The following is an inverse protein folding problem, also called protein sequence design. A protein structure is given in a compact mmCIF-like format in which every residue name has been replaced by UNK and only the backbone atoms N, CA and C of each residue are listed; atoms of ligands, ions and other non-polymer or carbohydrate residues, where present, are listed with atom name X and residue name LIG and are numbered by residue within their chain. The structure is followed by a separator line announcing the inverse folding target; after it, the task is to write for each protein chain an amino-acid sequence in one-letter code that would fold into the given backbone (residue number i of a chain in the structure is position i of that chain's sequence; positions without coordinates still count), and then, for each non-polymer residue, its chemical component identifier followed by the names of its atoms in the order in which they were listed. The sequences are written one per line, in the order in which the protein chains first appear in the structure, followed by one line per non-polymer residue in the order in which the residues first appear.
data_IF_925059026055
#
_entry.id   IF_925059026055
#
_cell.length_a   1.000
_cell.length_b   1.000
_cell.length_c   1.000
_cell.angle_alpha   90.00
_cell.angle_beta   90.00
_cell.angle_gamma   90.00
#
_symmetry.space_group_name_H-M   'P 1'
#
loop_
_entity.id
_entity.type
_entity.pdbx_description
1 polymer ?
#
# COMPACT_ATOMS: atom_id res chain seq x y z
N UNK A 1 10.92 3.98 -12.27
CA UNK A 1 11.64 4.73 -11.86
C UNK A 1 11.74 5.28 -10.44
N UNK A 2 12.79 5.87 -10.06
CA UNK A 2 12.67 6.52 -8.72
C UNK A 2 13.51 8.07 -9.06
N UNK A 3 12.41 9.18 -8.57
CA UNK A 3 12.87 10.45 -8.34
C UNK A 3 13.15 11.22 -7.09
N UNK A 4 14.11 11.92 -6.72
CA UNK A 4 14.04 12.90 -5.66
C UNK A 4 13.09 13.60 -5.99
N UNK A 5 12.84 13.68 -4.31
CA UNK A 5 11.83 15.48 -4.84
C UNK A 5 12.14 16.09 -3.10
N UNK A 6 12.00 17.39 -2.70
CA UNK A 6 11.98 18.02 -1.85
C UNK A 6 11.36 17.44 -0.18
N UNK A 7 10.72 16.40 -0.35
CA UNK A 7 10.27 15.79 0.53
C UNK A 7 10.28 14.43 0.25
N UNK A 8 11.20 13.77 0.26
CA UNK A 8 11.49 12.33 -0.35
C UNK A 8 11.74 11.81 -1.86
N UNK A 9 10.77 10.85 -2.18
CA UNK A 9 10.92 9.83 -3.13
C UNK A 9 10.00 9.64 -4.21
N UNK A 10 9.83 9.83 -5.28
CA UNK A 10 8.48 9.85 -6.05
C UNK A 10 9.22 8.10 -6.90
N UNK A 11 8.28 7.00 -6.64
CA UNK A 11 8.59 5.78 -7.38
C UNK A 11 7.17 5.83 -8.34
N UNK A 12 7.52 5.88 -9.54
CA UNK A 12 6.76 5.73 -11.17
C UNK A 12 7.00 4.87 -12.16
N UNK A 13 5.81 3.92 -12.24
CA UNK A 13 5.98 3.42 -13.89
C UNK A 13 5.95 4.20 -14.72
N UNK A 14 6.94 4.33 -15.56
CA UNK A 14 7.30 4.97 -17.55
C UNK A 14 6.11 3.98 -18.41
N UNK A 15 5.88 3.27 -18.36
CA UNK A 15 4.90 2.39 -18.60
C UNK A 15 3.58 2.82 -18.86
N UNK A 16 3.13 3.64 -17.80
CA UNK A 16 1.71 4.56 -17.37
C UNK A 16 1.98 6.16 -17.50
N UNK A 17 0.25 6.61 -17.66
CA UNK A 17 0.43 8.01 -17.46
C UNK A 17 0.69 8.34 -16.02
N UNK A 18 1.75 9.59 -16.08
CA UNK A 18 1.92 10.06 -14.36
C UNK A 18 1.24 10.15 -13.09
N UNK A 19 0.10 10.29 -13.67
CA UNK A 19 -0.59 10.83 -12.76
C UNK A 19 -1.61 9.92 -12.15
N UNK A 20 -1.65 8.54 -12.89
CA UNK A 20 -2.11 7.03 -12.43
C UNK A 20 -0.77 5.57 -11.94
N UNK A 21 0.14 6.37 -12.78
CA UNK A 21 1.38 5.60 -12.61
C UNK A 21 2.67 5.66 -11.31
N UNK A 22 2.53 6.73 -10.67
CA UNK A 22 3.48 7.25 -9.39
C UNK A 22 2.87 7.38 -8.07
N UNK A 23 3.96 7.27 -6.95
CA UNK A 23 2.96 7.35 -5.57
C UNK A 23 4.79 7.96 -4.87
N UNK A 24 4.40 8.71 -4.01
CA UNK A 24 5.20 8.97 -2.77
C UNK A 24 5.39 8.78 -1.79
N UNK A 25 6.70 8.50 -1.61
CA UNK A 25 7.24 7.64 -0.30
C UNK A 25 8.41 9.08 0.10
N UNK A 26 8.61 8.12 1.51
CA UNK A 26 10.17 9.10 2.86
C UNK A 26 11.34 8.20 2.31
N UNK A 27 11.07 7.30 2.08
CA UNK A 27 12.38 6.29 2.26
C UNK A 27 12.93 5.70 0.97
N UNK A 28 14.06 6.09 0.02
CA UNK A 28 14.63 5.33 -0.60
C UNK A 28 14.29 3.65 -0.88
N UNK A 29 14.69 3.23 0.41
CA UNK A 29 15.27 1.83 0.38
C UNK A 29 13.30 1.11 0.44
N UNK A 30 12.21 1.82 1.08
CA UNK A 30 11.20 1.28 0.80
C UNK A 30 10.36 1.73 -1.02
N UNK A 31 11.20 2.97 -1.63
CA UNK A 31 11.04 3.08 -3.18
C UNK A 31 11.49 1.77 -3.94
N UNK A 32 12.68 0.87 -3.49
CA UNK A 32 13.63 -0.03 -4.34
C UNK A 32 12.14 -1.29 -4.15
N UNK A 33 11.74 -1.34 -2.49
CA UNK A 33 11.06 -2.34 -2.07
C UNK A 33 10.09 -2.18 -3.19
N UNK A 34 9.14 -1.79 -3.55
CA UNK A 34 8.06 -1.47 -4.33
C UNK A 34 8.44 -1.68 -5.28
N UNK A 35 9.30 -1.29 -6.22
CA UNK A 35 9.36 -1.85 -7.61
C UNK A 35 10.24 -3.17 -7.39
N UNK A 36 11.05 -3.36 -6.55
CA UNK A 36 11.29 -5.24 -6.54
C UNK A 36 10.02 -5.88 -6.25
N UNK A 37 9.27 -5.43 -5.54
CA UNK A 37 8.14 -6.57 -5.28
C UNK A 37 7.26 -6.78 -6.88
N UNK A 38 6.90 -5.27 -7.02
CA UNK A 38 6.34 -5.08 -8.40
C UNK A 38 6.94 -6.36 -9.76
N UNK A 39 7.89 -6.02 -9.92
CA UNK A 39 8.90 -7.02 -11.09
C UNK A 39 8.71 -8.42 -10.70
N UNK A 40 8.99 -8.85 -9.24
CA UNK A 40 9.79 -10.24 -8.96
C UNK A 40 8.24 -10.21 -8.43
N UNK A 41 6.39 -9.89 -8.42
CA UNK A 41 5.58 -10.48 -7.65
C UNK A 41 5.56 -11.03 -6.34
N UNK A 42 6.09 -10.07 -5.63
CA UNK A 42 6.41 -10.71 -4.66
C UNK A 42 5.14 -9.72 -3.68
N UNK A 43 4.71 -10.90 -2.55
CA UNK A 43 3.33 -10.22 -1.99
C UNK A 43 4.19 -9.20 -0.72
N UNK A 44 3.48 -7.92 -0.28
CA UNK A 44 3.51 -7.34 0.41
C UNK A 44 3.41 -7.37 1.68
N UNK A 45 4.67 -7.66 2.48
CA UNK A 45 4.48 -8.14 4.03
C UNK A 45 4.16 -7.16 4.62
N UNK A 46 3.81 -5.86 4.19
CA UNK A 46 3.44 -4.87 5.13
C UNK A 46 2.00 -4.80 5.38
N UNK A 47 1.42 -4.32 6.39
CA UNK A 47 -0.26 -3.85 7.09
C UNK A 47 -0.73 -2.87 6.48
N UNK A 48 0.08 -1.89 6.04
CA UNK A 48 0.16 -0.63 5.67
C UNK A 48 -0.95 -0.59 3.96
N UNK A 49 -1.69 -0.39 4.21
CA UNK A 49 -2.41 -0.03 3.09
C UNK A 49 -2.41 0.80 2.18
N UNK A 50 -1.73 2.12 2.58
CA UNK A 50 -1.34 3.15 1.33
C UNK A 50 0.36 2.66 1.05
N UNK A 51 1.01 1.53 1.43
CA UNK A 51 2.21 1.33 0.78
C UNK A 51 1.41 -0.28 -0.49
N UNK A 52 0.44 -0.65 0.35
CA UNK A 52 -0.05 -1.86 -0.87
C UNK A 52 -0.56 -1.05 -1.86
N UNK A 53 -1.02 0.05 -1.62
CA UNK A 53 -1.86 0.79 -3.25
C UNK A 53 -0.86 1.55 -3.30
N UNK A 54 0.05 1.72 -3.29
CA UNK A 54 1.61 1.99 -4.30
C UNK A 54 2.04 0.79 -4.45
N UNK A 55 1.84 -0.27 -4.30
CA UNK A 55 2.30 -1.14 -5.46
C UNK A 55 1.14 -1.77 -6.67
N UNK A 56 0.08 -1.12 -6.42
CA UNK A 56 -1.00 -1.11 -7.24
C UNK A 56 -0.86 0.02 -8.54
N UNK A 57 -0.54 1.02 -7.71
CA UNK A 57 -0.22 2.08 -8.60
C UNK A 57 0.57 2.30 -9.51
N UNK A 58 2.09 1.54 -9.67
CA UNK A 58 2.98 1.25 -9.80
C UNK A 58 2.91 0.09 -10.68
N UNK A 59 2.17 -1.12 -10.98
CA UNK A 59 2.55 -2.01 -11.70
C UNK A 59 1.69 -1.95 -12.80
N UNK A 60 2.07 -2.88 -13.97
CA UNK A 60 1.28 -3.41 -14.96
C UNK A 60 0.79 -4.51 -15.19
N UNK A 61 0.63 -5.76 -14.49
CA UNK A 61 0.70 -7.03 -14.12
C UNK A 61 -0.85 -7.12 -13.58
N UNK A 62 -2.32 -7.43 -13.97
CA UNK A 62 -3.23 -7.33 -13.81
C UNK A 62 -3.30 -8.61 -12.81
N UNK A 63 -3.00 -9.95 -12.89
CA UNK A 63 -2.78 -10.98 -12.06
C UNK A 63 -2.45 -10.13 -10.44
N UNK A 64 -1.04 -9.84 -10.82
CA UNK A 64 -0.16 -9.07 -9.05
C UNK A 64 -1.40 -8.28 -8.99
N UNK A 65 -1.67 -7.21 -9.40
CA UNK A 65 -2.80 -5.94 -8.86
C UNK A 65 -4.15 -6.86 -8.77
N UNK A 66 -4.76 -7.52 -8.85
CA UNK A 66 -5.94 -8.46 -8.33
C UNK A 66 -5.22 -8.99 -6.97
N UNK A 67 -4.74 -9.53 -6.69
CA UNK A 67 -4.20 -10.40 -5.73
C UNK A 67 -3.59 -8.82 -4.45
N UNK A 68 -3.60 -7.73 -5.15
CA UNK A 68 -3.23 -6.96 -3.98
C UNK A 68 -4.43 -5.96 -3.64
N UNK A 69 -5.36 -6.02 -3.85
CA UNK A 69 -6.62 -5.64 -4.18
C UNK A 69 -7.30 -6.28 -3.34
N UNK A 70 -7.54 -7.65 -3.33
CA UNK A 70 -7.88 -8.70 -2.41
C UNK A 70 -7.35 -8.74 -0.89
N UNK A 71 -5.80 -9.09 -1.20
CA UNK A 71 -5.04 -8.44 0.27
C UNK A 71 -5.43 -7.15 0.76
N UNK A 72 -6.05 -5.86 0.34
CA UNK A 72 -6.28 -4.64 0.80
C UNK A 72 -7.94 -5.11 1.41
N UNK A 73 -8.72 -6.01 0.80
CA UNK A 73 -10.14 -6.04 1.65
C UNK A 73 -9.79 -6.85 2.17
N UNK A 74 -9.21 -7.97 1.83
CA UNK A 74 -9.31 -8.79 3.77
C UNK A 74 -8.42 -7.81 4.89
N UNK A 75 -7.56 -7.00 4.77
CA UNK A 75 -7.00 -6.10 5.56
C UNK A 75 -7.97 -5.40 6.54
N UNK A 76 -8.82 -4.61 5.48
CA UNK A 76 -10.28 -3.89 5.93
C UNK A 76 -10.92 -4.36 6.95
N UNK A 77 -11.01 -6.13 6.02
CA UNK A 77 -11.91 -6.63 7.61
C UNK A 77 -11.96 -6.77 8.51
N UNK A 78 -10.42 -6.93 8.75
CA UNK A 78 -9.83 -7.19 10.33
C UNK A 78 -10.27 -6.06 10.55
N UNK A 79 -9.82 -5.28 9.98
CA UNK A 79 -9.92 -3.45 10.76
C UNK A 79 -11.77 -3.19 11.41
N UNK A 80 -12.49 -3.80 10.60
CA UNK A 80 -13.84 -3.70 11.24
C UNK A 80 -14.36 -4.24 12.52
N UNK A 81 -13.98 -6.15 12.65
CA UNK A 81 -14.10 -6.50 13.56
C UNK A 81 -13.18 -6.69 14.97
N UNK A 82 -11.91 -6.15 14.46
CA UNK A 82 -11.17 -5.10 16.09
C UNK A 82 -11.65 -3.68 16.19
N UNK A 83 -12.95 -3.26 15.97
CA UNK A 83 -13.73 -2.54 16.79
C UNK A 83 -14.08 -2.76 18.42
N UNK A 84 -12.97 -1.91 19.20
CA UNK A 84 -13.26 -1.49 20.26
C UNK A 84 -13.87 -1.20 20.94
N UNK A 85 -15.20 -2.02 21.48
CA UNK A 85 -16.20 -1.65 21.91
C UNK A 85 -15.85 -1.43 23.86
N UNK A 86 -15.79 -0.05 23.95
CA UNK A 86 -15.45 -0.20 25.58
C UNK A 86 -17.09 0.10 25.98
N UNK A 87 -17.32 -1.10 26.30
CA UNK A 87 -18.19 -1.23 27.38
C UNK A 87 -18.25 -0.11 28.73
N UNK A 88 -18.53 1.07 28.42
CA UNK A 88 -18.54 1.90 29.77
C UNK A 88 -19.03 1.17 30.95
N UNK A 89 -18.41 0.66 32.12
CA UNK A 89 -19.04 0.37 33.59
C UNK A 89 -19.99 1.13 33.71
N UNK A 90 -21.60 0.85 33.98
CA UNK A 90 -22.43 1.46 34.92
C UNK A 90 -22.04 1.11 35.90
N UNK A 91 -21.36 2.33 36.82
CA UNK A 91 -21.31 2.23 38.40
C UNK A 91 -22.86 2.26 38.58
N UNK A 92 -23.71 0.89 38.79
CA UNK A 92 -24.67 1.09 39.79
C UNK A 92 -24.54 1.46 41.03
N UNK A 93 -25.16 2.51 41.90
CA UNK A 93 -25.04 3.02 42.92
C UNK A 93 -26.22 2.46 43.48
#
# INVERSE_FOLDING_TARGET
MILKVKKGYIVYNTKKEFENGHTHLQSFEMSKTIIDNSIKKKRPKTNNIYLIESHIRVTNDSKYKQILEELIEAKKQKTKDNKYHNRSYCNAC
#
